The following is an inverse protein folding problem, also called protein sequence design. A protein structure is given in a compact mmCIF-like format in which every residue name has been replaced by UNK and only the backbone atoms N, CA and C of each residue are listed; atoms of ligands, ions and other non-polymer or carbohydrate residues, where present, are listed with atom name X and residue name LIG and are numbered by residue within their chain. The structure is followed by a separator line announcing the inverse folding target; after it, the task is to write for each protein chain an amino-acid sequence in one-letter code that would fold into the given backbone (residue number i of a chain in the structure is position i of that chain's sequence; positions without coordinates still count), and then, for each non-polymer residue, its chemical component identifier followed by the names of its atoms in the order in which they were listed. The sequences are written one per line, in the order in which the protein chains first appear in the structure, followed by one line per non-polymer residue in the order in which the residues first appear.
data_IF_429707092427
#
_entry.id   IF_429707092427
#
_cell.length_a   1.000
_cell.length_b   1.000
_cell.length_c   1.000
_cell.angle_alpha   90.00
_cell.angle_beta   90.00
_cell.angle_gamma   90.00
#
_symmetry.space_group_name_H-M   'P 1'
#
loop_
_entity.id
_entity.type
_entity.pdbx_description
1 polymer ?
#
# COMPACT_ATOMS: atom_id res chain seq x y z
N UNK A 1 -11.75 2.16 17.28
CA UNK A 1 -10.04 2.23 17.69
C UNK A 1 -9.80 1.30 16.59
N UNK A 2 -8.91 1.85 15.80
CA UNK A 2 -8.43 1.70 14.17
C UNK A 2 -7.28 0.57 14.73
N UNK A 3 -7.31 -0.30 14.58
CA UNK A 3 -6.43 -1.73 14.53
C UNK A 3 -5.41 -1.39 13.53
N UNK A 4 -3.68 -0.78 13.92
CA UNK A 4 -3.11 -0.82 13.11
C UNK A 4 -2.72 -2.51 11.93
N UNK A 5 -2.42 -2.35 10.92
CA UNK A 5 -1.67 -3.59 10.49
C UNK A 5 -0.69 -4.58 11.08
N UNK A 6 -0.06 -5.06 11.11
CA UNK A 6 1.01 -6.44 11.14
C UNK A 6 2.04 -6.09 9.72
N UNK A 7 3.10 -6.66 9.86
CA UNK A 7 3.59 -7.21 8.74
C UNK A 7 3.24 -8.35 7.75
N UNK A 8 2.85 -8.81 8.55
CA UNK A 8 2.32 -10.43 8.11
C UNK A 8 0.71 -10.30 7.58
N UNK A 9 0.05 -8.95 7.90
CA UNK A 9 -0.97 -8.72 7.21
C UNK A 9 -1.24 -8.14 5.64
N UNK A 10 0.36 -7.84 5.27
CA UNK A 10 0.29 -7.34 4.40
C UNK A 10 0.36 -8.61 2.65
N UNK A 11 0.47 -9.86 3.55
CA UNK A 11 0.27 -10.80 2.43
C UNK A 11 -1.35 -11.11 2.40
N UNK A 12 -2.05 -10.64 3.08
CA UNK A 12 -3.42 -10.24 3.01
C UNK A 12 -4.46 -9.26 2.44
N UNK A 13 -3.13 -8.17 1.94
CA UNK A 13 -3.96 -6.74 1.77
C UNK A 13 -3.55 -6.96 -0.15
N UNK A 14 -4.82 -6.88 -0.62
CA UNK A 14 -4.73 -7.17 -2.32
C UNK A 14 -5.00 -5.97 -2.71
N UNK A 15 -4.07 -5.21 -3.73
CA UNK A 15 -4.30 -4.11 -4.49
C UNK A 15 -4.10 -4.30 -5.72
N UNK A 16 -5.06 -3.45 -6.81
CA UNK A 16 -5.42 -3.11 -7.76
C UNK A 16 -4.13 -2.36 -8.47
N UNK A 17 -3.07 -2.79 -9.30
CA UNK A 17 -1.70 -2.06 -9.80
C UNK A 17 -1.66 -1.98 -11.02
N UNK A 18 -1.42 -1.47 -11.79
CA UNK A 18 -0.42 -1.54 -13.42
C UNK A 18 0.49 -2.95 -13.28
N UNK A 19 0.58 -3.30 -13.91
CA UNK A 19 1.47 -4.38 -14.44
C UNK A 19 2.87 -3.97 -14.96
N UNK A 20 4.17 -4.50 -14.33
CA UNK A 20 5.42 -3.75 -14.29
C UNK A 20 5.82 -3.81 -16.23
N UNK A 21 5.05 -4.67 -16.72
CA UNK A 21 5.40 -5.08 -18.26
C UNK A 21 4.62 -3.68 -18.94
N UNK A 22 3.72 -2.71 -18.13
CA UNK A 22 2.83 -1.66 -18.93
C UNK A 22 1.80 -2.00 -19.73
N UNK A 23 1.27 -3.02 -19.48
CA UNK A 23 -0.07 -3.86 -19.94
C UNK A 23 -0.86 -4.73 -19.22
N UNK A 24 -2.09 -3.93 -18.65
CA UNK A 24 -3.43 -4.19 -17.83
C UNK A 24 -2.87 -4.07 -16.36
N UNK A 25 -3.60 -4.43 -15.82
CA UNK A 25 -3.19 -4.36 -14.30
C UNK A 25 -3.68 -6.20 -13.72
N UNK A 26 -2.55 -5.98 -12.40
CA UNK A 26 -2.63 -6.81 -11.69
C UNK A 26 -3.25 -6.96 -10.37
N UNK A 27 -3.56 -8.41 -9.81
CA UNK A 27 -4.31 -7.97 -8.45
C UNK A 27 -2.83 -8.55 -7.23
N UNK A 28 -2.21 -7.84 -6.71
CA UNK A 28 -1.14 -8.03 -5.97
C UNK A 28 -1.22 -8.13 -4.46
N UNK A 29 -0.65 -8.75 -3.47
CA UNK A 29 -0.88 -8.44 -2.20
C UNK A 29 0.33 -7.62 -1.98
N UNK A 30 0.19 -6.79 -0.73
CA UNK A 30 1.08 -5.70 -0.86
C UNK A 30 2.65 -6.01 -0.37
N UNK A 31 2.90 -7.37 -0.06
CA UNK A 31 3.94 -7.96 0.31
C UNK A 31 4.75 -8.17 -1.25
N UNK A 32 4.29 -8.66 -2.37
CA UNK A 32 4.35 -9.03 -3.69
C UNK A 32 4.78 -8.08 -4.34
N UNK A 33 4.28 -6.63 -4.07
CA UNK A 33 4.34 -5.13 -5.15
C UNK A 33 5.84 -5.17 -5.12
N UNK A 34 6.55 -4.56 -6.44
CA UNK A 34 7.25 -4.01 -6.55
C UNK A 34 7.53 -2.82 -5.73
N UNK A 35 8.70 -2.22 -5.69
CA UNK A 35 8.90 -0.80 -4.65
C UNK A 35 8.27 0.37 -5.89
N UNK A 36 7.99 0.52 -6.99
CA UNK A 36 7.82 1.01 -7.93
C UNK A 36 6.32 0.73 -8.11
N UNK A 37 5.76 0.16 -8.05
CA UNK A 37 4.33 -0.12 -8.05
C UNK A 37 3.62 -0.07 -7.00
N UNK A 38 4.39 -0.13 -5.37
CA UNK A 38 3.96 0.30 -4.16
C UNK A 38 4.19 1.82 -4.11
N UNK A 39 5.06 2.82 -4.39
CA UNK A 39 4.99 3.89 -4.51
C UNK A 39 4.34 4.66 -5.31
N UNK A 40 3.77 4.43 -6.89
CA UNK A 40 3.02 4.90 -7.55
C UNK A 40 1.26 4.72 -6.90
N UNK A 41 1.40 3.74 -6.10
CA UNK A 41 -0.06 3.46 -5.82
C UNK A 41 0.07 4.35 -4.60
N UNK A 42 0.67 3.97 -3.59
CA UNK A 42 0.49 4.80 -1.92
C UNK A 42 0.81 6.14 -2.26
N UNK A 43 1.29 6.78 -3.22
CA UNK A 43 1.20 8.35 -3.47
C UNK A 43 0.05 8.70 -4.20
N UNK A 44 -0.22 8.24 -5.17
CA UNK A 44 -1.93 8.64 -5.60
C UNK A 44 -2.92 8.57 -4.77
N UNK A 45 -3.06 7.41 -4.04
CA UNK A 45 -3.98 6.82 -2.91
C UNK A 45 -3.96 7.90 -1.72
N UNK A 46 -2.61 8.68 -1.40
CA UNK A 46 -2.73 9.67 -0.54
C UNK A 46 -2.97 11.08 -0.52
N UNK A 47 -2.76 11.28 -1.83
CA UNK A 47 -3.29 12.22 -2.88
C UNK A 47 -5.02 12.34 -2.88
N UNK A 48 -5.15 11.17 -3.63
CA UNK A 48 -6.89 11.47 -3.14
C UNK A 48 -7.83 11.27 -2.26
N UNK A 49 -7.04 11.25 -1.13
CA UNK A 49 -7.18 11.30 0.49
C UNK A 49 -7.27 11.95 0.98
N UNK A 50 -6.25 13.14 0.31
CA UNK A 50 -5.48 14.18 0.79
C UNK A 50 -4.74 14.00 2.30
N UNK A 51 -3.87 12.66 2.58
CA UNK A 51 -3.04 12.79 3.12
C UNK A 51 -1.75 12.62 2.93
N UNK A 52 -0.96 13.87 3.78
CA UNK A 52 -0.01 14.36 3.89
C UNK A 52 1.24 13.35 3.86
N UNK A 53 1.95 12.95 2.84
CA UNK A 53 3.19 11.34 2.80
C UNK A 53 4.17 11.85 2.30
N UNK A 54 4.95 11.24 2.58
CA UNK A 54 6.85 11.34 2.22
C UNK A 54 6.95 9.98 2.01
N UNK A 55 6.94 9.95 0.44
CA UNK A 55 7.25 8.60 -0.60
C UNK A 55 8.70 8.44 -0.54
N UNK A 56 9.39 7.40 -0.15
CA UNK A 56 10.77 7.18 -0.13
C UNK A 56 11.19 6.75 -1.57
N UNK A 57 11.80 7.62 -2.53
CA UNK A 57 12.99 7.36 -3.50
C UNK A 57 13.59 5.70 -3.20
N UNK A 58 13.24 4.84 -4.29
CA UNK A 58 14.53 3.78 -4.97
C UNK A 58 13.59 1.94 -3.62
N UNK A 59 14.55 1.68 -2.99
CA UNK A 59 13.67 0.15 -2.40
C UNK A 59 12.80 0.29 -1.36
N UNK A 60 11.40 0.09 -1.12
CA UNK A 60 10.85 -0.16 -0.10
C UNK A 60 10.40 -1.29 0.19
N UNK A 61 10.91 -1.56 1.37
CA UNK A 61 10.83 -2.54 2.63
C UNK A 61 9.39 -3.24 2.97
N UNK A 62 9.39 -4.03 3.76
CA UNK A 62 7.97 -4.67 4.30
C UNK A 62 7.10 -3.25 5.33
N UNK A 63 8.43 -3.43 6.26
CA UNK A 63 7.89 -2.68 7.15
C UNK A 63 7.95 -0.68 6.96
N UNK A 64 8.90 -0.10 5.59
CA UNK A 64 8.43 1.04 5.23
C UNK A 64 6.89 0.36 4.77
N UNK A 65 6.80 0.19 3.94
CA UNK A 65 5.06 -0.59 3.44
C UNK A 65 4.27 -0.59 4.32
N UNK A 66 3.78 -1.71 5.56
CA UNK A 66 3.68 -1.42 7.12
C UNK A 66 3.38 0.02 7.50
N UNK A 67 4.24 0.77 7.61
CA UNK A 67 4.24 2.14 8.37
C UNK A 67 3.34 3.19 7.48
N UNK A 68 3.81 3.24 6.07
CA UNK A 68 2.76 4.08 5.01
C UNK A 68 1.74 3.42 5.25
N UNK A 69 0.85 2.21 4.94
CA UNK A 69 -0.34 2.00 5.06
C UNK A 69 -0.72 2.09 6.56
N UNK A 70 -0.69 1.95 7.63
CA UNK A 70 -0.92 2.29 9.11
C UNK A 70 -1.14 4.05 9.33
N UNK A 71 -0.26 4.56 8.43
CA UNK A 71 -0.44 6.16 8.11
C UNK A 71 -1.28 6.51 7.67
N UNK A 72 -1.87 5.68 6.43
CA UNK A 72 -2.81 6.31 5.37
C UNK A 72 -4.71 6.06 6.50
N UNK A 73 -4.86 4.85 6.97
CA UNK A 73 -5.83 4.13 8.07
C UNK A 73 -5.88 4.94 9.36
N UNK A 74 -5.01 5.46 10.12
CA UNK A 74 -4.89 6.53 11.16
C UNK A 74 -6.08 7.55 10.44
N UNK A 75 -5.00 7.93 9.23
CA UNK A 75 -5.89 9.02 9.09
C UNK A 75 -7.48 8.82 8.00
N UNK A 76 -8.30 7.81 8.40
CA UNK A 76 -9.36 7.50 7.85
C UNK A 76 -9.28 6.75 7.05
N UNK A 77 -8.32 6.35 6.23
CA UNK A 77 -8.39 5.71 4.55
C UNK A 77 -8.85 4.30 5.28
N UNK A 78 -9.66 3.66 4.70
CA UNK A 78 -10.34 2.13 4.40
C UNK A 78 -9.13 1.29 3.71
N UNK A 79 -8.64 0.34 4.36
CA UNK A 79 -7.99 -0.32 3.98
C UNK A 79 -8.30 -1.69 4.24
N UNK A 80 -8.56 -2.30 3.18
CA UNK A 80 -9.08 -4.47 3.72
C UNK A 80 -8.14 -4.90 3.44
N UNK A 81 -7.79 -5.91 4.10
CA UNK A 81 -7.69 -7.24 4.11
C UNK A 81 -8.41 -8.66 4.06
N UNK A 82 -8.04 -9.38 3.27
CA UNK A 82 -8.71 -10.61 3.19
C UNK A 82 -8.89 -11.24 4.68
N UNK A 83 -10.35 -11.70 4.80
CA UNK A 83 -10.28 -12.58 6.04
C UNK A 83 -11.22 -11.43 7.61
N UNK A 84 -10.96 -10.43 7.21
CA UNK A 84 -11.93 -9.20 8.51
C UNK A 84 -12.82 -8.94 7.96
#
# INVERSE_FOLDING_TARGET
MVTDFTVDDLDLIYILVPNDSGVGTANLAVSDMSSKQFRDWVAAKAEIERVSMIVPEGRIDLETRLHMLNRLQREGVKIHKLGG
#
